data_IF_380871605858
#
_entry.id   IF_380871605858
#
_cell.length_a   1.000
_cell.length_b   1.000
_cell.length_c   1.000
_cell.angle_alpha   90.00
_cell.angle_beta   90.00
_cell.angle_gamma   90.00
#
_symmetry.space_group_name_H-M   'P 1'
#
loop_
_entity.id
_entity.type
_entity.pdbx_description
1 polymer ?
#
# COMPACT_ATOMS: atom_id res chain seq x y z
N UNK A 1 -9.14 44.83 -5.69
CA UNK A 1 -7.35 45.18 -6.29
C UNK A 1 -6.57 43.68 -4.98
N UNK A 2 -6.49 44.04 -3.13
CA UNK A 2 -5.61 43.42 -2.85
C UNK A 2 -5.03 42.02 -3.16
N UNK A 3 -6.19 41.16 -3.52
CA UNK A 3 -6.37 39.44 -3.68
C UNK A 3 -5.76 39.71 -4.78
N UNK A 4 -6.17 40.25 -5.51
CA UNK A 4 -5.57 40.16 -7.24
C UNK A 4 -4.26 40.26 -7.24
N UNK A 5 -3.44 40.87 -6.57
CA UNK A 5 -2.04 41.11 -6.36
C UNK A 5 -1.31 40.53 -5.63
N UNK A 6 -2.13 39.74 -4.87
CA UNK A 6 -1.73 38.27 -4.42
C UNK A 6 -1.98 37.32 -4.78
N UNK A 7 -2.65 36.82 -6.51
CA UNK A 7 -2.81 36.21 -6.96
C UNK A 7 -1.76 36.27 -7.96
N UNK A 8 -1.01 37.81 -8.28
CA UNK A 8 -0.58 38.06 -9.35
C UNK A 8 0.74 37.66 -8.70
N UNK A 9 0.96 37.77 -7.68
CA UNK A 9 2.47 37.80 -6.78
C UNK A 9 2.62 35.82 -6.67
N UNK A 10 1.97 35.19 -6.12
CA UNK A 10 1.60 34.23 -6.30
C UNK A 10 2.51 33.18 -7.65
N UNK A 11 1.80 33.61 -8.56
CA UNK A 11 2.21 33.19 -9.94
C UNK A 11 3.18 33.42 -10.07
N UNK A 12 3.80 34.96 -10.47
CA UNK A 12 4.88 35.27 -10.68
C UNK A 12 6.57 34.66 -9.46
N UNK A 13 6.13 34.05 -7.99
CA UNK A 13 6.61 33.01 -7.40
C UNK A 13 7.06 31.94 -8.14
N UNK A 14 6.16 31.33 -8.70
CA UNK A 14 5.59 29.91 -9.52
C UNK A 14 6.56 29.74 -10.64
N UNK A 15 7.25 30.90 -11.37
CA UNK A 15 7.93 31.24 -12.78
C UNK A 15 9.17 31.47 -12.19
N UNK A 16 9.81 31.36 -11.43
CA UNK A 16 11.00 31.44 -10.84
C UNK A 16 11.84 30.52 -9.98
N UNK A 17 10.81 29.07 -9.89
CA UNK A 17 11.61 27.52 -9.57
C UNK A 17 11.92 26.70 -11.29
N UNK A 18 12.06 27.43 -12.32
CA UNK A 18 12.70 27.07 -13.13
C UNK A 18 14.31 26.52 -13.39
N UNK A 19 14.42 27.40 -12.59
CA UNK A 19 16.24 27.69 -12.19
C UNK A 19 17.22 26.43 -11.43
N UNK A 20 16.37 25.36 -11.36
CA UNK A 20 17.01 24.18 -11.05
C UNK A 20 16.60 23.08 -12.11
N UNK A 21 17.53 22.83 -13.06
CA UNK A 21 17.57 21.85 -14.27
C UNK A 21 18.29 20.67 -13.69
N UNK A 22 17.18 19.75 -13.00
CA UNK A 22 18.20 18.50 -12.90
C UNK A 22 18.25 17.49 -14.70
N UNK A 23 19.34 16.71 -14.08
CA UNK A 23 19.82 15.59 -15.17
C UNK A 23 18.53 14.72 -16.00
N UNK A 24 17.95 14.99 -17.31
CA UNK A 24 16.76 14.30 -17.63
C UNK A 24 17.18 12.97 -17.39
N UNK A 25 16.67 12.19 -17.19
CA UNK A 25 16.82 10.79 -17.32
C UNK A 25 15.86 10.09 -17.96
N UNK A 26 15.60 8.65 -18.63
CA UNK A 26 14.84 8.21 -19.29
C UNK A 26 14.62 6.46 -19.05
N UNK A 27 15.43 6.54 -18.14
CA UNK A 27 15.52 4.18 -17.46
C UNK A 27 14.27 4.42 -17.30
N UNK A 28 13.73 2.76 -17.77
CA UNK A 28 12.39 2.53 -17.40
C UNK A 28 12.39 0.75 -17.73
N UNK A 29 12.42 0.36 -16.34
CA UNK A 29 12.76 -0.36 -15.91
C UNK A 29 11.79 -1.37 -15.71
N UNK A 30 11.38 -2.96 -15.64
CA UNK A 30 10.28 -3.33 -15.60
C UNK A 30 11.24 -4.74 -14.19
N UNK A 31 9.46 -5.33 -13.39
CA UNK A 31 10.41 -6.63 -12.88
C UNK A 31 9.00 -7.41 -12.00
N UNK A 32 9.44 -7.66 -11.25
CA UNK A 32 8.40 -8.52 -10.04
C UNK A 32 8.65 -8.64 -9.35
N UNK A 33 7.65 -8.59 -8.17
CA UNK A 33 7.95 -8.72 -6.60
C UNK A 33 6.85 -9.42 -6.06
N UNK A 34 7.20 -10.16 -4.89
CA UNK A 34 6.93 -10.79 -3.82
C UNK A 34 7.42 -10.63 -2.41
N UNK A 35 6.22 -10.39 -1.36
CA UNK A 35 6.29 -10.90 0.00
C UNK A 35 4.96 -10.74 0.82
N UNK A 36 5.33 -10.90 1.91
CA UNK A 36 4.10 -10.92 3.05
C UNK A 36 3.72 -9.49 3.49
N UNK A 37 2.23 -9.76 3.93
CA UNK A 37 1.64 -8.93 4.34
C UNK A 37 0.83 -9.23 5.81
N UNK A 38 1.16 -8.15 6.36
CA UNK A 38 0.70 -8.36 8.01
C UNK A 38 -0.52 -7.32 7.61
N UNK A 39 -1.64 -7.75 7.71
CA UNK A 39 -3.08 -6.66 8.03
C UNK A 39 -3.92 -6.02 9.40
N UNK A 40 -4.33 -5.47 9.36
CA UNK A 40 -5.60 -5.53 10.59
C UNK A 40 -6.47 -4.45 9.52
N UNK A 41 -7.91 -4.95 10.23
CA UNK A 41 -8.99 -3.77 9.52
C UNK A 41 -9.52 -3.17 10.67
N UNK A 42 -9.54 -1.07 10.60
CA UNK A 42 -9.65 -0.73 11.33
C UNK A 42 -11.31 -0.61 11.82
N UNK A 43 -11.86 -1.34 12.07
CA UNK A 43 -13.08 -1.04 12.99
C UNK A 43 -13.77 0.06 13.88
N UNK A 44 -15.22 0.61 13.66
CA UNK A 44 -15.80 1.44 14.69
C UNK A 44 -16.92 0.84 14.96
N UNK A 45 -17.63 -0.07 16.20
CA UNK A 45 -17.09 0.22 17.33
C UNK A 45 -15.85 -1.24 17.07
N UNK A 46 -14.65 -0.97 17.75
CA UNK A 46 -13.47 -1.55 17.48
C UNK A 46 -13.55 -3.14 17.75
N UNK A 47 -13.00 -3.96 17.22
CA UNK A 47 -13.00 -5.33 17.56
C UNK A 47 -11.26 -6.03 17.92
N UNK A 48 -11.05 -6.63 18.78
CA UNK A 48 -10.08 -7.33 19.05
C UNK A 48 -9.70 -7.96 17.53
N UNK A 49 -8.30 -7.58 17.41
CA UNK A 49 -7.67 -8.71 16.38
C UNK A 49 -6.15 -8.33 16.32
N UNK A 50 -5.89 -10.04 15.93
CA UNK A 50 -4.27 -10.03 15.67
C UNK A 50 -4.01 -9.80 14.73
N UNK A 51 -2.92 -9.21 13.91
CA UNK A 51 -2.59 -9.54 12.64
C UNK A 51 -2.89 -10.68 11.97
N UNK A 52 -3.43 -10.46 10.79
CA UNK A 52 -3.64 -11.29 9.90
C UNK A 52 -2.23 -11.34 9.06
N UNK A 53 -1.71 -12.39 8.41
CA UNK A 53 -0.62 -12.80 7.89
C UNK A 53 -0.82 -13.20 6.61
N UNK A 54 -0.75 -12.27 5.28
CA UNK A 54 -1.19 -12.57 3.78
C UNK A 54 0.47 -12.78 3.12
N UNK A 55 0.47 -12.75 1.69
CA UNK A 55 1.40 -12.43 0.69
C UNK A 55 0.78 -11.95 0.01
N UNK A 56 1.63 -11.28 -1.01
CA UNK A 56 1.49 -10.37 -1.64
C UNK A 56 2.55 -10.58 -3.28
N UNK A 57 1.95 -10.46 -4.46
CA UNK A 57 3.59 -10.60 -5.79
C UNK A 57 2.79 -9.76 -6.92
N UNK A 58 3.48 -9.22 -7.67
CA UNK A 58 2.93 -8.63 -8.39
C UNK A 58 4.19 -8.27 -9.64
N UNK A 59 3.52 -7.29 -10.76
CA UNK A 59 4.90 -6.48 -11.50
C UNK A 59 4.74 -5.32 -11.28
N UNK A 60 6.18 -4.69 -11.63
CA UNK A 60 6.60 -3.18 -11.90
C UNK A 60 6.78 -2.99 -12.84
N UNK A 61 6.43 -1.42 -12.98
CA UNK A 61 6.80 -0.88 -13.84
C UNK A 61 8.05 0.81 -13.20
N UNK A 62 9.02 0.81 -13.63
CA UNK A 62 9.43 2.02 -12.80
C UNK A 62 10.30 2.94 -14.19
N UNK A 63 9.45 4.21 -13.99
CA UNK A 63 10.30 5.10 -14.79
C UNK A 63 10.62 5.99 -13.98
N UNK A 64 12.31 6.33 -14.39
CA UNK A 64 13.60 6.94 -13.40
C UNK A 64 13.22 8.70 -14.77
N UNK A 65 12.94 9.76 -13.91
CA UNK A 65 12.70 10.65 -14.96
C UNK A 65 13.58 11.68 -14.73
N UNK A 66 14.29 11.89 -13.91
CA UNK A 66 15.20 12.91 -13.38
C UNK A 66 16.07 12.69 -12.12
N UNK A 67 16.98 13.26 -12.16
CA UNK A 67 18.41 13.78 -11.55
C UNK A 67 18.63 14.70 -10.74
N UNK A 68 18.38 14.86 -9.70
CA UNK A 68 18.75 15.84 -8.46
C UNK A 68 20.05 15.76 -7.71
N UNK A 69 21.45 16.50 -7.92
CA UNK A 69 22.43 15.81 -7.55
C UNK A 69 22.80 14.65 -7.47
N UNK A 70 22.25 14.10 -5.60
CA UNK A 70 22.80 12.78 -5.53
C UNK A 70 21.08 11.98 -5.25
N UNK A 71 19.94 12.97 -5.36
CA UNK A 71 18.34 12.58 -5.48
C UNK A 71 17.97 11.97 -6.92
N UNK A 72 17.58 10.53 -7.08
CA UNK A 72 16.94 10.31 -7.84
C UNK A 72 15.56 9.93 -7.92
N UNK A 73 14.91 10.42 -9.13
CA UNK A 73 13.19 10.76 -9.27
C UNK A 73 12.69 9.80 -10.19
N UNK A 74 11.96 8.96 -9.86
CA UNK A 74 11.40 8.01 -10.60
C UNK A 74 9.46 8.06 -10.57
N UNK A 75 8.91 7.44 -11.51
CA UNK A 75 7.40 7.20 -11.20
C UNK A 75 7.60 5.39 -11.39
N UNK A 76 6.74 5.19 -10.47
CA UNK A 76 6.35 3.26 -10.19
C UNK A 76 5.27 3.42 -10.52
N UNK A 77 4.71 2.29 -11.08
CA UNK A 77 3.36 1.53 -11.26
C UNK A 77 3.33 0.59 -11.13
N UNK A 78 2.49 0.13 -10.38
CA UNK A 78 2.86 -2.05 -9.98
C UNK A 78 1.05 -2.18 -10.25
N UNK A 79 0.64 -3.34 -10.28
CA UNK A 79 -0.27 -4.57 -10.07
C UNK A 79 -0.12 -5.57 -9.35
N UNK A 80 -0.90 -5.64 -8.35
CA UNK A 80 -0.17 -6.68 -7.60
C UNK A 80 -1.61 -7.61 -6.96
N UNK A 81 -1.27 -8.84 -6.54
CA UNK A 81 -2.22 -9.63 -6.29
C UNK A 81 -1.88 -9.69 -4.70
N UNK A 82 -2.65 -9.21 -3.62
CA UNK A 82 -2.35 -8.80 -2.26
C UNK A 82 -3.69 -9.94 -1.57
N UNK A 83 -3.30 -11.08 0.02
CA UNK A 83 -4.51 -11.20 0.57
C UNK A 83 -3.75 -10.33 1.44
N UNK A 84 -5.62 -9.59 2.03
CA UNK A 84 -5.03 -8.86 3.22
C UNK A 84 -6.60 -9.59 4.22
N UNK A 85 -6.75 -9.28 5.21
CA UNK A 85 -8.38 -9.69 6.22
C UNK A 85 -8.05 -9.68 7.53
N UNK A 86 -8.31 -9.98 8.35
CA UNK A 86 -8.27 -10.06 9.99
C UNK A 86 -8.31 -11.40 10.71
N UNK A 87 -8.13 -11.32 11.85
CA UNK A 87 -7.77 -12.61 12.51
C UNK A 87 -8.72 -11.87 13.71
N UNK A 88 -9.14 -12.56 14.62
CA UNK A 88 -10.10 -11.73 16.01
C UNK A 88 -9.24 -12.44 16.68
N UNK A 89 -9.50 -11.94 17.66
CA UNK A 89 -8.55 -12.24 19.07
C UNK A 89 -9.42 -12.34 20.01
N UNK A 90 -9.80 -14.00 20.55
CA UNK A 90 -10.77 -14.55 21.18
C UNK A 90 -10.38 -15.18 22.15
N UNK A 91 -10.28 -14.46 23.74
CA UNK A 91 -9.47 -14.80 24.62
C UNK A 91 -9.73 -15.88 25.89
N UNK A 92 -11.20 -15.73 25.16
CA UNK A 92 -12.61 -16.18 26.30
C UNK A 92 -12.58 -18.02 25.80
N UNK A 93 -12.57 -18.40 24.88
CA UNK A 93 -12.90 -19.15 24.13
C UNK A 93 -11.75 -19.95 23.15
N UNK A 94 -12.04 -21.16 22.83
CA UNK A 94 -11.19 -22.24 21.90
C UNK A 94 -11.35 -21.69 20.17
N UNK A 95 -12.84 -20.64 20.43
CA UNK A 95 -12.91 -20.08 18.93
C UNK A 95 -12.23 -19.41 18.09
N UNK A 96 -12.01 -19.36 16.95
CA UNK A 96 -11.48 -18.70 16.09
C UNK A 96 -12.08 -17.85 14.89
N UNK A 97 -12.05 -17.08 14.49
CA UNK A 97 -12.36 -16.37 13.64
C UNK A 97 -11.18 -15.71 12.56
N UNK A 98 -11.12 -15.58 11.03
CA UNK A 98 -10.49 -15.14 10.09
C UNK A 98 -11.03 -15.08 8.87
N UNK A 99 -10.96 -13.82 8.30
CA UNK A 99 -11.77 -13.76 6.83
C UNK A 99 -10.37 -12.61 6.59
N UNK A 100 -10.30 -14.05 5.23
CA UNK A 100 -9.27 -13.30 4.20
C UNK A 100 -9.76 -12.57 2.90
N UNK A 101 -9.53 -11.81 2.59
CA UNK A 101 -9.59 -10.98 1.06
C UNK A 101 -8.59 -10.65 -0.11
N UNK A 102 -8.77 -11.59 -1.00
CA UNK A 102 -7.94 -11.45 -2.26
C UNK A 102 -7.97 -10.04 -2.88
N UNK A 103 -7.15 -9.44 -3.11
CA UNK A 103 -6.63 -7.92 -3.75
C UNK A 103 -5.97 -7.62 -4.46
N UNK A 104 -6.61 -7.14 -5.98
CA UNK A 104 -5.89 -6.76 -7.03
C UNK A 104 -5.33 -5.20 -6.75
N UNK A 105 -4.08 -4.58 -6.76
CA UNK A 105 -4.20 -3.71 -6.24
C UNK A 105 -3.15 -2.92 -6.80
N UNK A 106 -3.92 -1.39 -7.14
CA UNK A 106 -2.58 -0.59 -8.58
C UNK A 106 -2.28 0.45 -7.92
N UNK A 107 -0.64 0.22 -7.22
CA UNK A 107 -0.09 1.70 -7.01
C UNK A 107 0.60 2.65 -7.66
N UNK A 108 0.22 3.76 -7.10
CA UNK A 108 1.22 4.56 -8.66
C UNK A 108 1.81 5.34 -7.32
N UNK A 109 3.28 5.36 -7.16
CA UNK A 109 4.52 5.97 -6.75
C UNK A 109 5.43 6.91 -7.05
N UNK A 110 5.54 8.01 -6.34
CA UNK A 110 6.92 8.41 -6.74
C UNK A 110 7.82 7.69 -5.64
N UNK A 111 8.71 7.50 -6.32
CA UNK A 111 10.28 7.23 -6.05
C UNK A 111 11.26 8.19 -6.38
N UNK A 112 12.02 8.38 -4.87
CA UNK A 112 13.11 9.43 -4.63
C UNK A 112 14.08 8.33 -3.76
N UNK A 113 15.28 7.69 -4.54
CA UNK A 113 16.33 7.46 -4.24
C UNK A 113 17.61 8.29 -4.09
N UNK A 114 18.21 8.11 -3.03
CA UNK A 114 19.61 8.52 -2.46
C UNK A 114 21.05 7.74 -2.47
N UNK A 115 21.65 7.34 -3.84
CA UNK A 115 23.09 6.98 -3.62
C UNK A 115 23.55 6.73 -4.90
N UNK A 116 23.90 5.49 -5.35
CA UNK A 116 24.74 4.91 -6.50
C UNK A 116 23.43 4.95 -7.51
N UNK A 117 23.67 5.23 -8.63
CA UNK A 117 22.57 5.41 -9.94
C UNK A 117 22.82 3.98 -10.18
N UNK A 118 23.77 3.78 -10.94
CA UNK A 118 24.15 2.28 -11.12
C UNK A 118 25.63 1.90 -10.13
N UNK A 119 25.06 0.26 -10.44
CA UNK A 119 26.28 -0.63 -9.97
C UNK A 119 27.19 -0.90 -8.16
N UNK A 120 25.67 -0.20 -7.69
CA UNK A 120 26.08 0.31 -5.89
C UNK A 120 24.50 -0.03 -5.16
N UNK A 121 24.68 0.53 -4.21
CA UNK A 121 23.63 0.40 -3.16
C UNK A 121 22.82 1.95 -3.29
N UNK A 122 21.42 2.10 -3.27
CA UNK A 122 20.69 3.39 -3.13
C UNK A 122 19.43 2.83 -2.26
N UNK A 123 19.40 3.96 -1.23
CA UNK A 123 18.08 4.05 -0.41
C UNK A 123 16.97 4.78 -1.10
N UNK A 124 15.80 4.23 -0.87
CA UNK A 124 14.66 5.03 -1.83
C UNK A 124 13.53 4.92 -0.70
N UNK A 125 12.60 6.26 -1.05
CA UNK A 125 11.71 6.67 -0.14
C UNK A 125 10.21 6.32 -1.46
N UNK A 126 9.42 5.73 -1.23
CA UNK A 126 8.21 5.56 -1.79
C UNK A 126 6.61 6.43 -1.14
N UNK A 127 5.93 7.07 -2.10
CA UNK A 127 4.69 7.76 -1.46
C UNK A 127 4.00 7.51 -3.09
N UNK A 128 2.22 7.53 -2.88
CA UNK A 128 1.43 7.36 -3.83
C UNK A 128 0.35 6.91 -3.11
N UNK A 129 -0.75 7.18 -4.25
CA UNK A 129 -2.27 6.75 -4.04
C UNK A 129 -2.39 5.58 -4.53
N UNK A 130 -3.35 4.48 -3.97
CA UNK A 130 -3.16 3.06 -4.24
C UNK A 130 -4.58 3.10 -4.10
N UNK A 131 -5.19 2.26 -5.44
CA UNK A 131 -6.39 1.63 -5.79
C UNK A 131 -6.36 0.01 -5.69
N UNK A 132 -7.76 -0.75 -5.43
CA UNK A 132 -7.66 -1.62 -4.87
C UNK A 132 -9.42 -2.37 -5.24
N UNK A 133 -9.02 -3.85 -5.99
CA UNK A 133 -10.30 -4.42 -6.14
C UNK A 133 -10.13 -5.38 -5.47
N UNK A 134 -11.39 -5.92 -4.81
CA UNK A 134 -11.64 -7.24 -3.72
C UNK A 134 -12.25 -8.29 -4.92
N UNK A 135 -11.57 -9.58 -5.32
CA UNK A 135 -11.97 -10.12 -5.72
C UNK A 135 -12.47 -11.22 -5.56
N UNK A 136 -12.14 -11.89 -4.25
CA UNK A 136 -12.66 -12.90 -3.42
C UNK A 136 -12.38 -12.70 -1.95
N UNK A 137 -13.20 -13.27 -1.55
CA UNK A 137 -13.13 -13.44 -0.14
C UNK A 137 -13.53 -15.11 0.43
N UNK A 138 -12.60 -15.10 1.76
CA UNK A 138 -13.18 -16.66 2.33
C UNK A 138 -12.85 -16.21 4.13
N UNK A 139 -13.71 -16.86 4.45
CA UNK A 139 -13.94 -17.22 5.78
C UNK A 139 -13.71 -18.14 6.57
N UNK A 140 -12.90 -18.46 7.60
CA UNK A 140 -12.57 -19.48 8.37
C UNK A 140 -12.94 -19.49 10.02
N UNK A 141 -13.90 -20.34 10.12
CA UNK A 141 -14.44 -20.54 11.64
C UNK A 141 -13.47 -21.88 12.47
N UNK A 142 -13.65 -21.69 13.57
CA UNK A 142 -12.71 -22.81 14.26
C UNK A 142 -13.17 -22.59 15.44
N UNK A 143 -13.79 -24.15 16.14
CA UNK A 143 -14.01 -24.04 17.69
C UNK A 143 -16.15 -24.24 17.58
N UNK A 144 -16.47 -24.21 18.64
CA UNK A 144 -18.04 -24.68 18.81
C UNK A 144 -18.55 -24.05 18.07
N UNK A 145 -18.66 -22.95 18.09
CA UNK A 145 -19.28 -21.84 18.25
C UNK A 145 -21.12 -21.60 18.56
N UNK A 146 -21.02 -22.06 19.94
CA UNK A 146 -22.44 -22.17 20.95
C UNK A 146 -22.87 -21.22 20.82
N UNK A 147 -24.02 -20.59 21.63
CA UNK A 147 -24.45 -19.20 21.44
C UNK A 147 -23.71 -19.41 23.50
N UNK A 148 -23.43 -20.24 24.52
CA UNK A 148 -22.81 -20.03 25.38
C UNK A 148 -21.43 -19.19 25.12
N UNK A 149 -20.84 -19.92 23.93
CA UNK A 149 -19.24 -19.13 23.40
C UNK A 149 -19.45 -18.15 23.29
N UNK A 150 -20.04 -17.42 22.08
CA UNK A 150 -21.07 -16.24 22.20
C UNK A 150 -20.81 -15.33 22.56
N UNK A 151 -21.64 -15.44 23.97
CA UNK A 151 -21.76 -14.81 25.33
C UNK A 151 -20.54 -14.28 25.92
N UNK A 152 -19.43 -15.31 25.82
CA UNK A 152 -17.96 -14.67 27.05
C UNK A 152 -17.41 -14.42 25.84
N UNK A 153 -17.63 -13.86 24.86
CA UNK A 153 -16.82 -13.24 23.98
C UNK A 153 -16.49 -11.62 24.43
N UNK A 154 -15.01 -11.34 24.11
CA UNK A 154 -14.47 -10.08 24.48
C UNK A 154 -15.62 -8.84 23.64
N UNK A 155 -15.89 -9.39 22.67
CA UNK A 155 -16.37 -8.21 21.20
C UNK A 155 -17.85 -8.77 21.02
N UNK A 156 -18.55 -7.80 21.70
CA UNK A 156 -20.30 -8.12 21.88
C UNK A 156 -20.81 -7.78 20.35
N UNK A 157 -20.01 -7.74 18.98
CA UNK A 157 -20.38 -6.89 17.87
C UNK A 157 -20.44 -8.26 17.02
N UNK A 158 -21.23 -9.05 16.71
CA UNK A 158 -21.31 -10.29 15.81
C UNK A 158 -21.72 -10.26 14.12
N UNK A 159 -22.19 -8.98 13.67
CA UNK A 159 -22.42 -8.68 12.71
C UNK A 159 -21.74 -8.58 11.47
N UNK A 160 -20.53 -8.59 11.83
CA UNK A 160 -19.37 -8.78 10.94
C UNK A 160 -19.42 -10.21 10.47
N UNK A 161 -19.71 -11.49 11.24
CA UNK A 161 -19.86 -12.82 10.63
C UNK A 161 -20.62 -13.27 9.39
N UNK A 162 -21.75 -12.81 9.59
CA UNK A 162 -22.80 -12.58 8.25
C UNK A 162 -22.34 -11.55 7.58
N UNK A 163 -21.82 -10.63 7.40
CA UNK A 163 -21.72 -9.58 5.82
C UNK A 163 -20.56 -9.84 5.68
N UNK A 164 -20.91 -10.17 4.06
CA UNK A 164 -19.97 -9.85 2.93
C UNK A 164 -19.58 -8.80 3.10
N UNK A 165 -18.24 -8.45 2.08
CA UNK A 165 -17.88 -7.25 1.71
C UNK A 165 -18.19 -6.61 0.60
N UNK A 166 -19.23 -5.35 1.22
CA UNK A 166 -20.28 -4.63 0.43
C UNK A 166 -19.31 -3.32 -0.41
N UNK A 167 -18.09 -3.34 -0.38
CA UNK A 167 -17.41 -2.46 -1.26
C UNK A 167 -16.40 -2.94 -1.74
N UNK A 168 -16.27 -3.33 -2.78
CA UNK A 168 -15.09 -3.99 -3.25
C UNK A 168 -14.01 -2.98 -3.74
N UNK A 169 -14.52 -1.63 -4.47
CA UNK A 169 -13.42 -1.02 -5.01
C UNK A 169 -13.16 0.19 -3.57
N UNK A 170 -11.46 -0.10 -3.08
CA UNK A 170 -11.16 0.14 -2.38
C UNK A 170 -9.89 1.15 -2.88
N UNK A 171 -9.45 2.31 -1.75
CA UNK A 171 -8.37 3.40 -2.54
C UNK A 171 -8.08 3.97 -1.06
N UNK A 172 -6.79 4.31 -1.01
CA UNK A 172 -5.46 4.70 -0.11
C UNK A 172 -4.85 4.98 -0.29
N UNK A 173 -3.98 5.28 0.65
CA UNK A 173 -2.53 5.95 0.11
C UNK A 173 -1.48 5.05 0.27
N UNK A 174 -0.63 4.76 -0.41
CA UNK A 174 1.01 3.85 0.37
C UNK A 174 2.13 4.92 0.67
N UNK A 175 2.78 4.60 1.30
CA UNK A 175 4.53 4.77 1.85
C UNK A 175 5.08 3.98 1.96
N UNK A 176 6.72 4.34 1.44
CA UNK A 176 7.42 2.91 2.81
C UNK A 176 8.54 3.41 2.11
N UNK A 177 9.78 2.88 1.96
CA UNK A 177 11.34 2.72 2.28
C UNK A 177 11.67 1.48 1.78
N UNK A 178 13.06 2.02 1.01
CA UNK A 178 13.70 0.16 0.83
C UNK A 178 15.42 0.60 0.32
N UNK A 179 15.96 -0.42 0.13
CA UNK A 179 17.43 -0.68 -0.38
C UNK A 179 17.00 -1.09 -1.67
N UNK A 180 17.77 -0.74 -2.96
CA UNK A 180 17.99 -0.90 -4.09
C UNK A 180 19.55 -1.57 -4.11
N UNK A 181 19.66 -2.51 -4.71
CA UNK A 181 21.06 -2.84 -4.89
C UNK A 181 21.00 -2.91 -6.57
N UNK A 182 21.67 -2.15 -7.27
CA UNK A 182 22.17 -2.54 -8.41
C UNK A 182 22.82 -2.67 -9.13
N UNK A 183 22.97 -3.63 -10.28
CA UNK A 183 24.26 -3.88 -11.26
C UNK A 183 24.71 -2.69 -12.38
N UNK A 184 25.84 -2.72 -12.55
CA UNK A 184 25.81 -2.15 -13.93
C UNK A 184 25.42 -2.22 -15.22
N UNK A 185 24.99 -4.04 -15.30
CA UNK A 185 24.29 -4.01 -16.50
C UNK A 185 22.84 -4.08 -16.55
N UNK A 186 21.82 -3.10 -15.17
CA UNK A 186 20.64 -2.65 -15.26
C UNK A 186 20.12 -3.75 -14.52
N UNK A 187 20.53 -4.43 -13.34
CA UNK A 187 19.16 -5.39 -12.71
C UNK A 187 19.58 -4.77 -11.44
N UNK A 188 18.16 -4.83 -10.75
CA UNK A 188 17.95 -4.36 -9.43
C UNK A 188 17.33 -5.19 -8.47
N UNK A 189 17.81 -5.32 -7.48
CA UNK A 189 17.77 -6.07 -6.02
C UNK A 189 16.57 -5.01 -5.26
N UNK A 190 15.49 -5.31 -5.05
CA UNK A 190 15.08 -4.43 -3.66
C UNK A 190 14.62 -5.05 -2.90
N UNK A 191 14.68 -4.72 -1.95
CA UNK A 191 13.94 -4.85 -0.74
C UNK A 191 13.25 -3.28 0.05
N UNK A 192 11.98 -3.65 0.25
CA UNK A 192 11.55 -2.24 1.07
C UNK A 192 10.44 -2.63 1.79
N UNK A 193 10.02 -2.08 2.42
CA UNK A 193 9.10 -1.89 3.78
C UNK A 193 7.84 -0.95 3.38
N UNK A 194 6.47 -1.40 3.72
CA UNK A 194 5.61 -0.37 3.13
C UNK A 194 4.53 -0.22 4.00
N UNK A 195 3.71 0.87 4.10
CA UNK A 195 2.51 0.75 4.83
C UNK A 195 1.54 1.48 3.97
N UNK A 196 0.34 0.68 3.92
CA UNK A 196 -1.06 0.68 2.96
C UNK A 196 -1.40 1.40 4.29
N UNK A 197 -2.71 2.54 3.58
CA UNK A 197 -3.64 2.75 4.60
C UNK A 197 -4.86 3.20 3.72
N UNK A 198 -5.45 2.46 4.17
CA UNK A 198 -7.11 2.25 3.26
C UNK A 198 -7.73 3.95 3.87
N UNK A 199 -8.62 4.65 2.74
CA UNK A 199 -9.26 5.72 3.03
C UNK A 199 -10.58 5.31 3.23
N UNK A 200 -11.03 4.20 1.90
CA UNK A 200 -12.53 3.41 2.33
C UNK A 200 -12.25 2.71 3.18
N UNK A 201 -13.78 2.34 2.89
CA UNK A 201 -14.37 1.01 4.12
C UNK A 201 -14.74 -0.12 3.09
N UNK A 202 -14.48 -1.30 4.05
CA UNK A 202 -14.85 -2.57 3.16
C UNK A 202 -16.63 -2.88 3.32
N UNK A 203 -17.18 -2.14 4.47
CA UNK A 203 -18.74 -2.33 5.09
C UNK A 203 -19.19 -0.53 4.35
N UNK A 204 -20.50 -0.79 4.39
CA UNK A 204 -21.25 0.49 4.24
C UNK A 204 -21.13 0.93 5.90
N UNK A 205 -21.01 2.60 5.45
CA UNK A 205 -20.52 3.25 6.83
C UNK A 205 -22.31 4.26 7.20
N UNK A 206 -23.30 3.40 6.53
CA UNK A 206 -24.40 4.69 7.04
C UNK A 206 -24.79 4.84 8.43
N UNK A 207 -25.99 5.60 9.29
CA UNK A 207 -26.53 5.35 10.63
C UNK A 207 -27.34 4.16 10.94
N UNK A 208 -27.63 3.61 9.81
CA UNK A 208 -28.42 2.29 10.03
C UNK A 208 -27.13 1.12 9.95
N UNK A 209 -26.18 0.99 9.34
CA UNK A 209 -25.33 0.09 9.62
C UNK A 209 -24.16 -0.07 10.83
N UNK A 210 -23.87 -1.55 10.88
CA UNK A 210 -23.26 -1.88 12.01
C UNK A 210 -22.04 -1.15 12.50
N UNK A 211 -21.11 -0.70 11.44
CA UNK A 211 -20.05 0.13 11.12
C UNK A 211 -19.82 1.01 11.20
N UNK A 212 -19.56 1.94 11.73
CA UNK A 212 -19.10 3.30 11.10
C UNK A 212 -17.90 3.62 10.45
N UNK A 213 -16.69 2.46 10.62
CA UNK A 213 -15.68 2.44 9.70
C UNK A 213 -15.14 0.91 9.93
N UNK A 214 -14.76 0.48 8.83
CA UNK A 214 -14.05 -0.88 8.26
C UNK A 214 -12.85 -0.72 7.23
N UNK A 215 -12.19 -0.02 7.68
CA UNK A 215 -10.72 0.35 6.82
C UNK A 215 -9.56 -0.72 6.68
N UNK A 216 -9.13 -1.08 5.62
CA UNK A 216 -7.65 -2.20 5.95
C UNK A 216 -6.24 -0.85 6.31
N UNK A 217 -5.61 -1.91 6.86
CA UNK A 217 -4.29 -1.05 7.12
C UNK A 217 -3.39 -2.19 7.36
N UNK A 218 -2.30 -1.81 6.38
CA UNK A 218 -1.47 -3.05 6.09
C UNK A 218 0.08 -3.01 6.08
N UNK A 219 0.68 -3.82 6.25
CA UNK A 219 2.52 -3.19 6.74
C UNK A 219 3.08 -4.43 5.24
N UNK A 220 3.50 -4.14 4.40
CA UNK A 220 4.03 -5.05 3.77
C UNK A 220 5.40 -5.13 3.47
N UNK A 221 6.19 -6.06 3.53
CA UNK A 221 7.49 -6.55 3.34
C UNK A 221 7.57 -7.06 2.00
N UNK A 222 8.16 -6.18 1.01
CA UNK A 222 8.55 -6.80 -0.03
C UNK A 222 9.99 -7.17 -0.89
N UNK A 223 10.78 -8.30 -1.36
CA UNK A 223 11.28 -8.40 -1.96
C UNK A 223 11.10 -8.20 -4.09
N UNK A 224 11.44 -7.37 -4.59
CA UNK A 224 11.51 -7.31 -5.67
C UNK A 224 12.57 -6.86 -6.67
N UNK A 225 12.48 -7.95 -8.06
CA UNK A 225 13.55 -7.37 -9.34
C UNK A 225 13.18 -6.73 -10.38
N UNK A 226 14.09 -5.88 -10.88
CA UNK A 226 13.91 -5.23 -12.13
C UNK A 226 15.03 -5.03 -12.96
N UNK A 227 14.43 -4.97 -14.13
CA UNK A 227 15.68 -4.68 -14.85
C UNK A 227 15.59 -3.71 -15.74
N UNK A 228 16.39 -2.80 -16.15
CA UNK A 228 16.17 -1.99 -17.25
C UNK A 228 16.04 -2.10 -18.84
N UNK A 229 14.68 -2.10 -19.49
CA UNK A 229 14.92 -2.41 -20.56
C UNK A 229 15.24 -1.01 -21.63
N UNK A 230 15.03 0.23 -20.65
CA UNK A 230 15.42 1.68 -21.33
C UNK A 230 16.47 2.19 -20.49
N UNK A 231 17.94 2.58 -21.25
CA UNK A 231 19.04 3.64 -20.31
C UNK A 231 18.93 4.58 -20.98
N UNK A 232 19.35 5.58 -20.38
CA UNK A 232 19.37 6.76 -20.60
C UNK A 232 21.30 6.32 -21.12
N UNK A 233 21.75 6.76 -21.79
CA UNK A 233 23.37 6.87 -22.16
C UNK A 233 24.41 8.11 -21.33
N UNK A 234 25.02 7.71 -20.43
CA UNK A 234 26.01 8.87 -19.88
C UNK A 234 27.16 9.09 -20.76
#
# INVERSE_FOLDING_TARGET
>A
MKRLLFLIYAISIGTILHAQVGEARKDLAIGVSGGYVLNKVSFNPTIKQDFHTGTTFGISLRYTCEKYFAALCALQAEVNYTEMGWKEKIETSTDTYQRQMGYVQVPLLANIGFGRERGGAKGFIVLGPQIAFCINEDEKRGGEWTEETLSKWPNQIVEQYDLQVQKKFEYGLTGGAGLDLSTRSGHHFLLEGRYYYALSDIFKNSKKDPFGRSANGAILIKASYLFDIIKTKQ
#
